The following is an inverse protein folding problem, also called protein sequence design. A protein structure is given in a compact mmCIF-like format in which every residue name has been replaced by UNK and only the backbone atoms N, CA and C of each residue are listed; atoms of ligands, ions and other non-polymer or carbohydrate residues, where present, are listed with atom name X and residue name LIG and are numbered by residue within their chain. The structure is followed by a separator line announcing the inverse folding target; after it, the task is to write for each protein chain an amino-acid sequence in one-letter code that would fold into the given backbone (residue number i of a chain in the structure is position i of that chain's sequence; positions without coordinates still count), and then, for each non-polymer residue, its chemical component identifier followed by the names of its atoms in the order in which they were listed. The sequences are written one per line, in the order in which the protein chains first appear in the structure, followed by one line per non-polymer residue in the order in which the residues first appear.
data_IF_812838435501
#
_entry.id   IF_812838435501
#
_cell.length_a   1.000
_cell.length_b   1.000
_cell.length_c   1.000
_cell.angle_alpha   90.00
_cell.angle_beta   90.00
_cell.angle_gamma   90.00
#
_symmetry.space_group_name_H-M   'P 1'
#
loop_
_entity.id
_entity.type
_entity.pdbx_description
1 polymer ?
#
# COMPACT_ATOMS: atom_id res chain seq x y z
N UNK A 1 -14.65 1.30 -0.81
CA UNK A 1 -14.27 0.52 0.46
C UNK A 1 -12.88 -0.16 -0.38
N UNK A 2 -11.89 -0.03 0.22
CA UNK A 2 -11.17 -0.67 -0.06
C UNK A 2 -10.87 -1.18 1.57
N UNK A 3 -9.70 -2.30 1.53
CA UNK A 3 -9.24 -3.38 2.52
C UNK A 3 -8.13 -3.86 1.75
N UNK A 4 -6.91 -3.65 2.42
CA UNK A 4 -5.62 -4.40 2.49
C UNK A 4 -5.36 -5.44 3.93
N UNK A 5 -5.11 -6.19 3.46
CA UNK A 5 -4.75 -7.64 5.17
C UNK A 5 -3.42 -8.19 4.46
N UNK A 6 -2.35 -7.79 5.40
CA UNK A 6 -1.38 -8.39 5.39
C UNK A 6 -0.61 -8.14 4.55
N UNK A 7 -0.82 -7.31 3.14
CA UNK A 7 -0.19 -6.83 2.20
C UNK A 7 1.57 -7.10 2.14
N UNK A 8 2.11 -7.58 1.49
CA UNK A 8 3.80 -7.71 1.19
C UNK A 8 3.82 -6.97 0.07
N UNK A 9 4.59 -6.13 -0.24
CA UNK A 9 5.40 -5.43 -1.51
C UNK A 9 6.68 -5.83 -1.80
N UNK A 10 7.33 -6.10 -2.61
CA UNK A 10 8.52 -6.51 -2.51
C UNK A 10 8.98 -5.35 -4.19
N UNK A 11 9.94 -4.41 -4.51
CA UNK A 11 10.51 -3.78 -5.47
C UNK A 11 12.00 -4.29 -5.39
N UNK A 12 12.06 -4.82 -6.42
CA UNK A 12 13.87 -5.52 -6.63
C UNK A 12 13.99 -6.07 -5.55
N UNK A 13 15.32 -5.55 -4.59
CA UNK A 13 16.11 -6.20 -3.46
C UNK A 13 15.32 -5.28 -2.18
N UNK A 14 14.25 -4.30 -2.35
CA UNK A 14 13.52 -3.64 -1.26
C UNK A 14 12.28 -3.87 -0.97
N UNK A 15 12.28 -4.47 0.48
CA UNK A 15 11.06 -4.74 1.37
C UNK A 15 10.20 -3.35 1.62
N UNK A 16 9.50 -2.95 0.36
CA UNK A 16 8.17 -1.63 0.36
C UNK A 16 7.18 -1.88 1.52
N UNK A 17 6.33 -2.86 1.71
CA UNK A 17 5.68 -3.24 2.54
C UNK A 17 5.76 -4.71 3.02
N UNK A 18 5.83 -4.79 4.21
CA UNK A 18 5.41 -5.98 4.80
C UNK A 18 4.35 -6.16 6.20
N UNK A 19 3.59 -6.78 5.49
CA UNK A 19 2.22 -6.90 6.51
C UNK A 19 1.22 -5.73 6.90
N UNK A 20 0.95 -4.92 5.65
CA UNK A 20 0.76 -3.83 5.90
C UNK A 20 -0.84 -3.92 5.53
N UNK A 21 -1.72 -3.41 7.02
CA UNK A 21 -3.28 -3.97 7.23
C UNK A 21 -3.57 -2.23 6.54
N UNK A 22 -4.80 -2.16 6.26
CA UNK A 22 -5.57 -0.62 5.92
C UNK A 22 -6.52 -1.02 5.27
N UNK A 23 -7.34 -0.14 5.87
CA UNK A 23 -9.09 0.12 6.27
C UNK A 23 -9.42 1.19 5.27
N UNK A 24 -10.08 1.45 4.58
CA UNK A 24 -10.58 2.79 4.06
C UNK A 24 -12.12 2.88 3.73
N UNK A 25 -13.00 3.14 4.59
CA UNK A 25 -14.85 3.37 4.36
C UNK A 25 -15.20 3.77 3.40
N UNK A 26 -16.37 3.86 2.95
CA UNK A 26 -17.22 4.87 1.86
C UNK A 26 -16.95 6.30 2.28
N UNK A 27 -16.55 6.98 1.63
CA UNK A 27 -16.70 8.65 1.90
C UNK A 27 -15.77 8.87 2.76
N UNK A 28 -14.55 8.06 3.23
CA UNK A 28 -13.86 8.58 3.66
C UNK A 28 -12.69 9.53 3.20
N UNK A 29 -11.76 10.55 3.41
CA UNK A 29 -11.14 11.19 2.98
C UNK A 29 -9.55 11.24 3.84
N UNK A 30 -8.84 10.48 2.95
CA UNK A 30 -7.28 10.18 3.73
C UNK A 30 -6.52 10.59 2.87
N UNK A 31 -5.29 11.73 3.74
CA UNK A 31 -4.13 11.87 3.73
C UNK A 31 -3.01 10.61 3.52
N UNK A 32 -2.35 11.04 2.78
CA UNK A 32 -0.97 9.66 2.89
C UNK A 32 0.00 10.11 3.15
N UNK A 33 0.85 10.33 4.13
CA UNK A 33 2.04 11.24 4.83
C UNK A 33 3.63 10.22 5.13
N UNK A 34 4.57 10.96 4.92
CA UNK A 34 5.47 10.12 5.56
C UNK A 34 6.94 10.57 4.68
N UNK A 35 8.08 10.65 4.92
CA UNK A 35 9.58 10.78 4.47
C UNK A 35 9.54 10.22 2.90
N UNK A 36 10.30 10.76 2.03
CA UNK A 36 10.73 10.39 0.71
C UNK A 36 11.06 8.79 0.76
N UNK A 37 10.71 8.16 -0.59
CA UNK A 37 11.02 6.97 -0.04
C UNK A 37 10.46 5.63 0.70
N UNK A 38 9.30 6.02 1.47
CA UNK A 38 8.85 5.41 2.22
C UNK A 38 7.73 4.01 1.83
N UNK A 39 7.63 4.38 0.34
CA UNK A 39 6.65 3.18 0.00
C UNK A 39 5.20 4.46 -0.39
N UNK A 40 4.80 5.69 -0.67
CA UNK A 40 3.35 6.25 -0.66
C UNK A 40 3.12 6.08 -2.06
N UNK A 41 3.86 6.42 -3.31
CA UNK A 41 3.65 6.13 -4.86
C UNK A 41 3.40 4.88 -4.84
N UNK A 42 4.04 4.07 -4.02
CA UNK A 42 3.83 2.22 -4.11
C UNK A 42 2.18 1.90 -3.73
N UNK A 43 2.00 2.44 -2.16
CA UNK A 43 0.77 2.35 -2.01
C UNK A 43 -0.13 2.48 -3.16
N UNK A 44 -0.35 3.60 -3.31
CA UNK A 44 -1.06 4.51 -4.48
C UNK A 44 -1.00 3.51 -6.03
N UNK A 45 0.01 3.29 -6.50
CA UNK A 45 0.23 1.66 -7.39
C UNK A 45 -0.36 0.47 -6.78
N UNK A 46 -0.66 0.40 -5.96
CA UNK A 46 -1.63 -1.02 -5.17
C UNK A 46 -3.32 -0.48 -5.39
N UNK A 47 -3.41 0.97 -4.76
CA UNK A 47 -4.43 0.89 -4.91
C UNK A 47 -5.24 1.28 -6.36
N UNK A 48 -4.68 1.64 -7.19
CA UNK A 48 -5.01 1.90 -8.52
C UNK A 48 -4.64 0.37 -9.63
N UNK A 49 -4.00 -0.53 -9.27
CA UNK A 49 -3.88 -1.88 -9.56
C UNK A 49 -2.77 -1.71 -10.55
N UNK A 50 -2.03 -1.39 -10.59
CA UNK A 50 -1.04 -0.98 -11.30
C UNK A 50 0.41 -1.92 -11.22
N UNK A 51 0.53 -2.28 -10.09
CA UNK A 51 1.24 -3.25 -9.36
C UNK A 51 0.29 -4.56 -8.53
N UNK A 52 1.07 -5.68 -8.92
CA UNK A 52 0.58 -6.96 -7.92
C UNK A 52 1.73 -6.66 -6.44
N UNK A 53 0.41 -7.01 -5.40
CA UNK A 53 1.72 -7.26 -4.33
C UNK A 53 1.19 -8.88 -4.17
N UNK A 54 2.05 -9.51 -3.19
CA UNK A 54 1.80 -10.74 -2.52
C UNK A 54 1.08 -11.12 -1.90
N UNK A 55 0.73 -12.15 -1.22
CA UNK A 55 0.32 -12.51 0.41
C UNK A 55 1.17 -12.92 0.68
N UNK A 56 1.67 -12.29 1.88
CA UNK A 56 2.59 -12.67 2.83
C UNK A 56 1.86 -13.80 3.91
#
# INVERSE_FOLDING_TARGET
MIDFKNVSLQLGSKQVFDGLNLHIGRGEFVYIVGSSGVGKSSLLKLLYMESFAGSG
#
